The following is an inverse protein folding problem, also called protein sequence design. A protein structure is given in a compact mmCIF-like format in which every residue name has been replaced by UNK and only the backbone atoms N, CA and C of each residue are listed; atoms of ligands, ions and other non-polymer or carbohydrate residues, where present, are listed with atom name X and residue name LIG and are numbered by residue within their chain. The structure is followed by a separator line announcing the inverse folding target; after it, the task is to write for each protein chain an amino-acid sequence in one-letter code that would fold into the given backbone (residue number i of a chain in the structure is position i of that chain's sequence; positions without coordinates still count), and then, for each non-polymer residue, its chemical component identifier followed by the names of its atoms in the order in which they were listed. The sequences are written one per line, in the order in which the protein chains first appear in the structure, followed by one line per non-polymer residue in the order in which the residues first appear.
data_IF_023409448209
#
_entry.id   IF_023409448209
#
_cell.length_a   1.000
_cell.length_b   1.000
_cell.length_c   1.000
_cell.angle_alpha   90.00
_cell.angle_beta   90.00
_cell.angle_gamma   90.00
#
_symmetry.space_group_name_H-M   'P 1'
#
loop_
_entity.id
_entity.type
_entity.pdbx_description
1 polymer ?
#
# COMPACT_ATOMS: atom_id res chain seq x y z
N UNK A 1 23.55 9.17 2.86
CA UNK A 1 22.79 8.95 1.85
C UNK A 1 21.71 10.43 2.81
N UNK A 2 21.11 11.13 1.97
CA UNK A 2 20.12 12.39 2.08
C UNK A 2 19.08 11.57 3.83
N UNK A 3 19.21 12.29 4.48
CA UNK A 3 18.48 12.05 5.42
C UNK A 3 16.69 12.11 5.04
N UNK A 4 15.96 11.44 4.85
CA UNK A 4 14.33 11.39 4.49
C UNK A 4 13.81 12.80 5.60
N UNK A 5 13.37 13.50 5.18
CA UNK A 5 12.02 14.29 6.32
C UNK A 5 11.29 13.59 6.22
N UNK A 6 10.95 13.45 7.61
CA UNK A 6 9.42 12.53 8.35
C UNK A 6 8.47 13.43 7.77
N UNK A 7 8.64 14.96 8.63
CA UNK A 7 7.67 15.98 8.30
C UNK A 7 6.65 15.62 7.26
N UNK A 8 7.48 15.67 5.96
CA UNK A 8 6.63 15.12 4.44
C UNK A 8 5.54 13.96 4.65
N UNK A 9 5.71 13.06 5.37
CA UNK A 9 4.35 12.15 5.81
C UNK A 9 3.57 12.90 6.45
N UNK A 10 3.34 14.06 7.37
CA UNK A 10 2.18 14.68 7.59
C UNK A 10 0.84 15.53 6.89
N UNK A 11 1.63 15.68 6.35
CA UNK A 11 1.24 15.99 4.16
C UNK A 11 0.11 14.91 4.04
N UNK A 12 0.26 13.93 4.07
CA UNK A 12 -1.04 12.80 3.93
C UNK A 12 -1.53 12.35 5.26
N UNK A 13 -1.25 13.03 6.23
CA UNK A 13 -2.21 12.72 7.67
C UNK A 13 -1.33 12.13 8.44
N UNK A 14 -0.35 11.10 8.13
CA UNK A 14 0.50 10.11 8.46
C UNK A 14 1.14 10.98 9.47
N UNK A 15 1.02 10.20 11.20
CA UNK A 15 2.01 10.80 11.97
C UNK A 15 2.84 9.95 12.90
N UNK A 16 3.57 9.99 14.10
CA UNK A 16 4.06 9.62 15.28
C UNK A 16 5.40 8.69 14.52
N UNK A 17 5.71 8.18 13.59
CA UNK A 17 6.58 7.55 12.45
C UNK A 17 7.52 7.50 13.08
N UNK A 18 7.66 6.09 14.21
CA UNK A 18 9.22 6.10 14.71
C UNK A 18 10.84 5.60 14.02
N UNK A 19 10.48 5.26 12.89
CA UNK A 19 11.38 5.05 11.94
C UNK A 19 10.96 4.82 10.77
N UNK A 20 11.91 5.96 9.72
CA UNK A 20 11.58 5.71 8.23
C UNK A 20 12.47 4.93 7.69
N UNK A 21 12.42 3.93 7.23
CA UNK A 21 13.38 3.50 6.07
C UNK A 21 13.30 3.53 4.52
N UNK A 22 14.19 4.83 4.43
CA UNK A 22 14.09 5.17 2.86
C UNK A 22 15.14 5.05 1.77
N UNK A 23 14.36 4.63 0.65
CA UNK A 23 14.91 3.99 -0.32
C UNK A 23 15.70 2.89 0.51
N UNK A 24 15.70 1.63 1.19
CA UNK A 24 16.50 0.63 1.56
C UNK A 24 17.14 -0.17 0.60
N UNK A 25 18.09 -0.35 0.64
CA UNK A 25 18.81 -1.44 -0.04
C UNK A 25 18.36 -2.67 -0.19
N UNK A 26 19.15 -3.78 -1.17
CA UNK A 26 18.36 -4.61 -1.71
C UNK A 26 18.70 -5.68 -0.04
N UNK A 27 20.12 -5.86 0.70
CA UNK A 27 21.07 -5.66 1.78
C UNK A 27 19.87 -5.85 2.75
N UNK A 28 19.47 -4.72 3.22
CA UNK A 28 18.43 -3.75 4.15
C UNK A 28 17.17 -4.67 3.83
N UNK A 29 16.66 -4.68 3.15
CA UNK A 29 15.52 -5.80 2.84
C UNK A 29 15.23 -6.76 3.02
N UNK A 30 16.28 -7.77 2.27
CA UNK A 30 16.82 -8.98 2.76
C UNK A 30 17.15 -9.39 4.59
N UNK A 31 17.40 -8.36 4.97
CA UNK A 31 17.58 -8.68 6.48
C UNK A 31 16.54 -8.37 7.08
N UNK A 32 15.52 -7.46 6.52
CA UNK A 32 13.89 -6.86 7.19
C UNK A 32 12.92 -7.92 7.24
N UNK A 33 12.94 -8.34 5.99
CA UNK A 33 12.02 -9.56 5.24
C UNK A 33 12.45 -11.05 6.20
N UNK A 34 13.66 -11.17 6.91
CA UNK A 34 13.97 -12.50 7.47
C UNK A 34 14.15 -12.24 8.90
N UNK A 35 13.71 -11.29 9.43
CA UNK A 35 13.87 -11.01 11.06
C UNK A 35 13.30 -11.80 11.88
N UNK A 36 13.65 -12.43 12.88
CA UNK A 36 12.97 -12.98 13.99
C UNK A 36 11.79 -11.77 14.82
N UNK A 37 10.38 -12.60 14.41
CA UNK A 37 9.19 -11.92 15.27
C UNK A 37 8.72 -10.87 14.05
N UNK A 38 8.20 -11.81 13.10
CA UNK A 38 7.68 -11.09 12.18
C UNK A 38 6.33 -12.09 12.25
N UNK A 39 5.32 -12.33 11.82
CA UNK A 39 3.97 -12.90 11.87
C UNK A 39 3.44 -12.45 10.92
N UNK A 40 2.34 -14.51 10.77
CA UNK A 40 1.27 -13.88 9.61
C UNK A 40 1.79 -13.72 8.38
N UNK A 41 1.46 -12.89 7.12
CA UNK A 41 1.68 -12.83 6.26
C UNK A 41 3.11 -11.46 6.10
N UNK A 42 3.73 -11.55 6.81
CA UNK A 42 4.99 -10.24 6.98
C UNK A 42 6.18 -11.57 7.25
N UNK A 43 6.07 -12.81 7.41
CA UNK A 43 6.98 -13.47 7.34
C UNK A 43 7.78 -14.21 5.93
N UNK A 44 9.36 -13.67 5.50
CA UNK A 44 9.69 -14.15 4.31
C UNK A 44 10.47 -15.36 5.23
N UNK A 45 10.79 -16.19 3.64
CA UNK A 45 11.60 -17.91 3.74
C UNK A 45 12.63 -17.54 2.85
N UNK A 46 13.61 -17.52 3.47
CA UNK A 46 14.98 -17.83 2.43
C UNK A 46 14.84 -18.94 1.80
N UNK A 47 14.86 -19.20 0.56
CA UNK A 47 14.55 -20.89 -0.23
C UNK A 47 16.23 -21.39 -0.40
N UNK A 48 16.25 -22.38 -0.89
CA UNK A 48 17.58 -23.00 -1.42
C UNK A 48 18.43 -22.37 -2.59
N UNK A 49 17.24 -21.29 -3.04
CA UNK A 49 18.23 -20.61 -4.32
C UNK A 49 18.77 -19.48 -3.73
N UNK A 50 18.66 -18.74 -2.41
CA UNK A 50 18.61 -17.74 -1.93
C UNK A 50 17.88 -16.61 -2.09
N UNK A 51 16.69 -17.34 -2.97
CA UNK A 51 15.64 -16.07 -2.96
C UNK A 51 14.69 -16.24 -1.61
N UNK A 52 14.23 -14.83 -1.30
CA UNK A 52 12.57 -14.64 -0.07
C UNK A 52 11.61 -14.85 -0.99
N UNK A 53 10.93 -16.19 -0.18
CA UNK A 53 9.30 -16.34 -0.50
C UNK A 53 8.11 -16.12 0.21
N UNK A 54 7.58 -15.45 0.07
CA UNK A 54 6.45 -15.09 0.57
C UNK A 54 5.18 -15.78 0.49
N UNK A 55 4.13 -15.58 1.51
CA UNK A 55 3.19 -16.00 1.59
C UNK A 55 2.07 -14.85 1.51
N UNK A 56 0.72 -14.75 0.53
CA UNK A 56 -0.17 -13.90 0.66
C UNK A 56 -1.51 -14.56 0.98
N UNK A 57 -1.50 -15.38 1.56
CA UNK A 57 -3.01 -15.80 1.91
C UNK A 57 -3.74 -16.12 0.56
N UNK A 58 -5.40 -15.74 1.02
CA UNK A 58 -6.03 -16.12 -0.11
C UNK A 58 -6.09 -14.80 -0.96
N UNK A 59 -5.34 -13.88 -1.37
CA UNK A 59 -4.70 -13.24 -1.92
C UNK A 59 -3.81 -13.33 -2.60
N UNK A 60 -4.06 -14.58 -3.87
CA UNK A 60 -3.31 -15.40 -4.72
C UNK A 60 -3.22 -14.71 -6.23
N UNK A 61 -3.72 -13.46 -6.38
CA UNK A 61 -4.22 -12.89 -7.72
C UNK A 61 -4.33 -11.34 -7.33
N UNK A 62 -5.22 -10.99 -8.59
CA UNK A 62 -5.52 -9.38 -8.77
C UNK A 62 -7.03 -9.74 -8.50
N UNK A 63 -7.51 -8.79 -7.12
CA UNK A 63 -9.22 -8.42 -6.92
C UNK A 63 -10.09 -6.95 -7.95
N UNK A 64 -10.39 -7.46 -8.87
CA UNK A 64 -10.92 -6.42 -10.01
C UNK A 64 -12.24 -6.25 -9.64
N UNK A 65 -12.75 -6.88 -8.55
CA UNK A 65 -14.08 -6.72 -7.80
C UNK A 65 -14.36 -5.50 -6.68
N UNK A 66 -12.75 -5.61 -6.48
CA UNK A 66 -12.50 -4.08 -5.31
C UNK A 66 -11.77 -3.12 -6.14
N UNK A 67 -12.12 -3.20 -7.50
CA UNK A 67 -10.88 -1.47 -7.60
C UNK A 67 -11.87 -0.43 -8.03
N UNK A 68 -11.83 0.80 -7.65
CA UNK A 68 -12.10 2.08 -7.52
C UNK A 68 -11.74 3.07 -8.04
N UNK A 69 -12.22 3.99 -8.87
CA UNK A 69 -11.35 5.21 -8.89
C UNK A 69 -12.39 5.91 -8.48
N UNK A 70 -12.11 7.30 -7.90
CA UNK A 70 -12.80 8.21 -6.87
C UNK A 70 -13.38 9.58 -8.21
N UNK A 71 -14.76 9.64 -8.49
CA UNK A 71 -15.48 10.43 -9.36
C UNK A 71 -15.30 11.73 -8.63
N UNK A 72 -14.39 12.59 -9.35
CA UNK A 72 -14.39 13.97 -9.06
C UNK A 72 -13.91 15.00 -10.40
N UNK A 73 -14.11 16.25 -9.63
CA UNK A 73 -14.03 17.11 -11.24
C UNK A 73 -13.04 16.72 -12.22
N UNK A 74 -11.68 16.06 -12.00
CA UNK A 74 -10.42 15.50 -12.37
C UNK A 74 -10.73 14.45 -13.36
N UNK A 75 -11.57 13.73 -12.94
CA UNK A 75 -11.61 12.27 -13.44
C UNK A 75 -13.18 11.68 -14.11
N UNK A 76 -14.26 12.98 -13.89
CA UNK A 76 -15.57 12.59 -14.48
C UNK A 76 -15.81 12.28 -15.69
N UNK A 77 -15.22 13.20 -16.46
CA UNK A 77 -15.21 12.93 -17.79
C UNK A 77 -13.93 12.30 -18.55
N UNK A 78 -12.67 12.19 -17.92
CA UNK A 78 -11.91 11.33 -18.51
C UNK A 78 -11.54 10.17 -18.26
N UNK A 79 -12.36 9.45 -17.32
CA UNK A 79 -11.68 8.28 -17.11
C UNK A 79 -12.91 7.57 -17.91
N UNK A 80 -12.43 6.12 -18.22
CA UNK A 80 -13.27 5.37 -19.42
C UNK A 80 -14.37 4.59 -18.13
N UNK A 81 -15.20 4.75 -17.73
CA UNK A 81 -16.32 4.39 -16.67
C UNK A 81 -16.82 3.16 -16.97
N UNK A 82 -17.00 2.10 -16.12
CA UNK A 82 -18.12 0.71 -16.37
C UNK A 82 -19.30 1.08 -16.65
N UNK A 83 -19.73 0.73 -17.40
CA UNK A 83 -21.34 1.11 -18.16
C UNK A 83 -21.67 -0.06 -18.61
N UNK A 84 -23.22 -0.54 -18.28
CA UNK A 84 -24.30 -1.68 -19.33
C UNK A 84 -23.13 -2.21 -20.48
N UNK A 85 -23.33 -1.39 -21.58
CA UNK A 85 -22.95 -1.59 -22.45
C UNK A 85 -21.22 -2.01 -22.57
N UNK A 86 -20.48 -1.60 -21.87
CA UNK A 86 -18.96 -1.92 -21.77
C UNK A 86 -18.37 -1.76 -20.52
N UNK A 87 -18.48 -3.11 -20.21
CA UNK A 87 -18.26 -3.54 -18.96
C UNK A 87 -16.67 -3.20 -18.45
N UNK A 88 -16.39 -3.17 -17.60
CA UNK A 88 -14.69 -3.33 -17.17
C UNK A 88 -14.58 -2.60 -15.89
N UNK A 89 -13.54 -2.80 -15.61
CA UNK A 89 -13.18 -2.41 -13.61
C UNK A 89 -13.43 -0.95 -13.23
N UNK A 90 -13.37 -0.21 -14.44
CA UNK A 90 -13.12 1.53 -13.11
C UNK A 90 -14.69 1.92 -12.64
N UNK A 91 -15.11 1.28 -11.46
CA UNK A 91 -16.18 1.26 -10.87
C UNK A 91 -15.69 3.07 -10.05
N UNK A 92 -16.95 3.66 -10.35
CA UNK A 92 -16.86 4.97 -9.41
C UNK A 92 -16.66 5.08 -8.07
N UNK A 93 -16.25 5.79 -7.19
CA UNK A 93 -16.12 6.01 -5.47
C UNK A 93 -16.62 7.33 -5.53
N UNK A 94 -17.32 7.32 -4.36
CA UNK A 94 -18.00 8.78 -4.35
C UNK A 94 -16.20 9.37 -3.24
N UNK A 95 -16.14 11.02 -2.91
CA UNK A 95 -15.41 11.62 -2.21
C UNK A 95 -15.56 10.97 -0.84
N UNK A 96 -16.41 11.04 -0.21
CA UNK A 96 -17.07 10.36 1.04
C UNK A 96 -16.66 8.89 1.79
N UNK A 97 -16.45 8.40 0.22
CA UNK A 97 -16.30 6.78 0.69
C UNK A 97 -14.57 6.64 0.45
N UNK A 98 -13.94 7.59 -0.27
CA UNK A 98 -12.43 7.61 -0.67
C UNK A 98 -12.36 8.42 1.22
N UNK A 99 -12.63 9.67 1.51
CA UNK A 99 -12.31 9.61 3.19
C UNK A 99 -12.35 8.53 4.04
N UNK A 100 -13.55 7.83 3.86
CA UNK A 100 -13.60 6.98 5.03
C UNK A 100 -12.27 5.34 4.49
N UNK A 101 -12.22 5.20 3.32
CA UNK A 101 -10.70 4.15 3.13
C UNK A 101 -9.61 5.11 3.50
N UNK A 102 -9.08 6.70 3.02
CA UNK A 102 -7.77 7.10 3.66
C UNK A 102 -7.73 7.33 4.84
N UNK A 103 -8.97 7.14 5.58
CA UNK A 103 -8.60 7.60 7.42
C UNK A 103 -8.28 6.21 7.67
N UNK A 104 -8.82 5.04 7.09
CA UNK A 104 -8.28 3.76 7.56
C UNK A 104 -6.89 3.16 7.74
N UNK A 105 -6.47 3.68 6.51
CA UNK A 105 -5.55 3.88 6.07
C UNK A 105 -4.31 4.74 6.45
N UNK A 106 -4.55 5.46 6.93
CA UNK A 106 -3.81 6.79 7.58
C UNK A 106 -3.83 5.81 9.32
N UNK A 107 -4.87 5.68 9.50
CA UNK A 107 -4.62 5.14 11.32
C UNK A 107 -3.97 4.14 10.99
N UNK A 108 -4.25 2.91 10.46
CA UNK A 108 -3.10 1.83 10.15
C UNK A 108 -1.59 2.40 10.14
N UNK A 109 -0.90 3.06 9.55
CA UNK A 109 -0.07 3.83 8.73
C UNK A 109 0.79 4.50 10.28
N UNK A 110 -0.02 5.25 10.83
CA UNK A 110 0.47 6.14 11.99
C UNK A 110 0.99 5.36 12.95
N UNK A 111 2.32 5.85 13.68
CA UNK A 111 2.71 5.31 15.21
C UNK A 111 3.76 4.10 14.45
N UNK A 112 3.72 3.69 13.47
CA UNK A 112 4.58 2.91 13.09
C UNK A 112 5.95 3.12 12.15
N UNK A 113 6.48 2.01 12.20
CA UNK A 113 8.17 1.72 10.96
C UNK A 113 7.42 2.10 9.76
N UNK A 114 7.95 2.81 8.62
CA UNK A 114 8.07 2.85 7.42
C UNK A 114 8.42 2.69 6.77
N UNK A 115 8.44 2.15 5.39
CA UNK A 115 9.08 1.93 4.30
C UNK A 115 8.43 2.75 3.18
N UNK A 116 9.68 3.67 2.60
CA UNK A 116 9.31 4.73 1.57
C UNK A 116 10.49 4.72 0.24
#
# INVERSE_FOLDING_TARGET
MAKFDKSILEKYGITGTTEVLYNPTYEVLFNEETKPGLEGFDVGVETELGAINVMTGVYTGRSPKDKFIVDDETSHDTVWWTSEGYKNDNKRASKETWAAVKDIAIKELCNKKLYV
#
